data_IF_868494468980
#
_entry.id   IF_868494468980
#
_cell.length_a   1.000
_cell.length_b   1.000
_cell.length_c   1.000
_cell.angle_alpha   90.00
_cell.angle_beta   90.00
_cell.angle_gamma   90.00
#
_symmetry.space_group_name_H-M   'P 1'
#
loop_
_entity.id
_entity.type
_entity.pdbx_description
1 polymer ?
#
# COMPACT_ATOMS: atom_id res chain seq x y z
N UNK A 1 48.52 -29.95 21.77
CA UNK A 1 48.18 -30.00 20.25
C UNK A 1 47.10 -29.73 19.82
N UNK A 2 46.32 -28.41 19.45
CA UNK A 2 45.50 -28.00 18.65
C UNK A 2 45.00 -28.65 17.31
N UNK A 3 44.20 -29.73 17.15
CA UNK A 3 43.59 -30.46 15.66
C UNK A 3 43.06 -29.44 15.20
N UNK A 4 44.24 -29.22 14.47
CA UNK A 4 42.84 -27.90 13.35
C UNK A 4 42.28 -28.95 12.38
N UNK A 5 41.32 -29.47 12.22
CA UNK A 5 40.36 -30.16 11.36
C UNK A 5 40.18 -28.59 9.97
N UNK A 6 40.38 -28.83 9.23
CA UNK A 6 40.00 -28.17 8.10
C UNK A 6 38.78 -28.57 7.30
N UNK A 7 38.09 -27.54 6.87
CA UNK A 7 37.04 -27.79 6.53
C UNK A 7 37.18 -28.44 4.46
N UNK A 8 36.02 -29.81 4.51
CA UNK A 8 36.56 -30.47 3.74
C UNK A 8 36.19 -29.40 2.59
N UNK A 9 36.48 -29.42 1.04
CA UNK A 9 36.09 -29.30 -0.40
C UNK A 9 34.47 -29.71 -0.68
N UNK A 10 33.93 -31.43 -0.68
CA UNK A 10 33.62 -31.71 -0.18
C UNK A 10 32.20 -31.80 0.23
N UNK A 11 32.73 -30.99 1.69
CA UNK A 11 31.29 -30.47 2.45
C UNK A 11 31.41 -28.45 2.47
N UNK A 12 31.95 -28.13 1.78
CA UNK A 12 31.64 -26.95 0.80
C UNK A 12 30.76 -27.01 -0.45
N UNK A 13 30.91 -27.98 -0.83
CA UNK A 13 29.98 -28.29 -2.33
C UNK A 13 28.81 -28.53 -1.60
N UNK A 14 28.34 -29.60 -0.66
CA UNK A 14 27.00 -30.34 -0.66
C UNK A 14 26.36 -29.11 0.07
N UNK A 15 26.78 -28.46 1.00
CA UNK A 15 26.24 -26.95 1.28
C UNK A 15 25.95 -25.71 0.33
N UNK A 16 26.65 -25.86 -1.06
CA UNK A 16 26.12 -24.65 -2.24
C UNK A 16 24.68 -25.60 -2.40
N UNK A 17 25.30 -26.85 -2.33
CA UNK A 17 24.12 -27.51 -3.35
C UNK A 17 23.02 -27.72 -2.68
N UNK A 18 22.56 -27.70 -1.50
CA UNK A 18 21.16 -27.69 -0.55
C UNK A 18 20.96 -25.89 -0.80
N UNK A 19 21.72 -25.15 -0.50
CA UNK A 19 21.41 -23.63 -0.22
C UNK A 19 20.77 -23.32 -1.66
N UNK A 20 21.56 -24.04 -2.37
CA UNK A 20 20.88 -23.53 -4.47
C UNK A 20 19.53 -24.61 -4.56
N UNK A 21 18.77 -25.50 -3.78
CA UNK A 21 17.53 -26.01 -3.75
C UNK A 21 16.73 -25.53 -3.01
N UNK A 22 17.30 -24.85 -1.57
CA UNK A 22 16.38 -24.18 -0.45
C UNK A 22 16.13 -23.06 -1.56
N UNK A 23 16.94 -22.00 -1.96
CA UNK A 23 17.07 -20.81 -2.84
C UNK A 23 15.98 -20.83 -4.15
N UNK A 24 16.20 -22.10 -5.02
CA UNK A 24 14.86 -21.49 -5.82
C UNK A 24 13.89 -21.77 -5.85
N UNK A 25 13.35 -22.54 -4.48
CA UNK A 25 12.02 -22.82 -3.94
C UNK A 25 11.50 -21.94 -3.28
N UNK A 26 12.59 -21.04 -1.96
CA UNK A 26 12.32 -19.93 -1.21
C UNK A 26 11.85 -18.02 -2.12
N UNK A 27 13.04 -17.96 -2.84
CA UNK A 27 13.11 -16.43 -3.85
C UNK A 27 10.97 -16.32 -4.12
N UNK A 28 10.58 -17.27 -5.00
CA UNK A 28 9.79 -16.97 -5.72
C UNK A 28 7.98 -16.79 -4.65
N UNK A 29 8.43 -17.62 -3.80
CA UNK A 29 7.10 -17.44 -2.46
C UNK A 29 7.81 -16.42 -1.97
N UNK A 30 9.04 -15.77 -1.29
CA UNK A 30 9.07 -14.67 -0.91
C UNK A 30 8.58 -13.57 -1.79
N UNK A 31 8.89 -13.32 -2.80
CA UNK A 31 8.39 -12.22 -3.88
C UNK A 31 6.84 -12.53 -4.33
N UNK A 32 6.22 -13.51 -3.77
CA UNK A 32 4.61 -13.53 -3.57
C UNK A 32 4.53 -12.75 -2.53
N UNK A 33 4.83 -13.35 -1.20
CA UNK A 33 4.77 -12.57 0.29
C UNK A 33 4.39 -11.44 -0.04
N UNK A 34 5.88 -10.80 -0.32
CA UNK A 34 5.70 -9.42 -0.52
C UNK A 34 5.01 -8.77 -1.03
N UNK A 35 4.24 -8.95 -2.10
CA UNK A 35 3.53 -8.79 -3.28
C UNK A 35 1.92 -8.57 -2.52
N UNK A 36 1.60 -9.56 -1.69
CA UNK A 36 0.33 -10.16 -0.79
C UNK A 36 0.59 -9.00 0.44
N UNK A 37 1.63 -8.63 1.49
CA UNK A 37 1.81 -7.73 1.90
C UNK A 37 1.67 -6.44 1.15
N UNK A 38 2.34 -5.72 0.39
CA UNK A 38 1.57 -4.49 0.07
C UNK A 38 0.25 -4.35 -0.66
N UNK A 39 -0.30 -5.48 -0.81
CA UNK A 39 -1.76 -4.94 -1.51
C UNK A 39 -2.42 -5.50 -0.08
N UNK A 40 -1.86 -5.58 0.78
CA UNK A 40 -2.42 -5.43 2.26
C UNK A 40 -2.85 -4.32 2.52
N UNK A 41 -1.36 -3.66 2.38
CA UNK A 41 -1.48 -2.32 2.99
C UNK A 41 -2.16 -1.19 2.20
N UNK A 42 -2.32 -1.41 0.61
CA UNK A 42 -3.05 -0.89 -0.24
C UNK A 42 -4.86 -0.90 0.04
N UNK A 43 -4.74 -1.97 0.40
CA UNK A 43 -6.23 -2.24 0.70
C UNK A 43 -6.53 -1.47 2.66
N UNK A 44 -6.19 -1.46 3.37
CA UNK A 44 -5.94 -0.57 4.24
C UNK A 44 -6.05 0.73 4.24
N UNK A 45 -5.25 1.13 3.10
CA UNK A 45 -4.91 2.50 3.08
C UNK A 45 -6.66 3.08 2.30
N UNK A 46 -7.06 2.18 1.29
CA UNK A 46 -8.52 2.37 0.39
C UNK A 46 -9.76 2.63 1.59
N UNK A 47 -9.98 2.15 2.26
CA UNK A 47 -10.38 1.54 3.55
C UNK A 47 -10.56 2.91 4.57
N UNK A 48 -9.38 3.38 4.74
CA UNK A 48 -8.93 4.57 5.42
C UNK A 48 -9.51 6.05 4.85
N UNK A 49 -9.04 6.04 3.28
CA UNK A 49 -9.55 7.06 2.49
C UNK A 49 -10.78 7.06 2.34
N UNK A 50 -11.83 5.98 2.01
CA UNK A 50 -12.79 5.92 2.39
C UNK A 50 -13.94 6.53 3.61
N UNK A 51 -13.47 6.11 4.77
CA UNK A 51 -13.95 6.30 6.22
C UNK A 51 -13.63 8.06 6.08
N UNK A 52 -12.38 8.48 5.52
CA UNK A 52 -12.05 9.56 5.59
C UNK A 52 -12.99 10.65 4.95
N UNK A 53 -13.42 10.36 3.41
CA UNK A 53 -14.61 10.68 2.98
C UNK A 53 -15.61 10.48 3.30
N UNK A 54 -16.15 9.86 4.08
CA UNK A 54 -17.32 10.12 4.35
C UNK A 54 -17.69 11.10 5.46
N UNK A 55 -16.44 11.16 6.64
CA UNK A 55 -16.50 12.43 7.56
C UNK A 55 -16.58 13.23 7.03
N UNK A 56 -15.68 14.15 5.87
CA UNK A 56 -15.57 15.16 5.15
C UNK A 56 -16.52 15.48 4.67
N UNK A 57 -17.58 14.71 3.67
CA UNK A 57 -18.77 14.71 3.42
C UNK A 57 -19.68 15.27 4.87
N UNK A 58 -19.97 14.35 5.34
CA UNK A 58 -20.73 14.66 6.37
C UNK A 58 -20.44 16.07 6.97
N UNK A 59 -19.25 16.76 8.21
CA UNK A 59 -18.94 17.89 8.02
C UNK A 59 -18.91 18.85 6.88
N UNK A 60 -19.06 19.05 5.54
CA UNK A 60 -19.08 19.93 4.78
C UNK A 60 -20.91 20.44 4.77
N UNK A 61 -21.95 18.66 4.50
CA UNK A 61 -23.06 19.19 4.93
C UNK A 61 -23.29 19.99 6.00
N UNK A 62 -22.88 19.31 7.20
CA UNK A 62 -23.57 20.03 8.77
C UNK A 62 -23.00 21.40 8.19
N UNK A 63 -22.21 21.89 7.90
CA UNK A 63 -21.18 23.54 7.73
C UNK A 63 -21.52 23.93 6.55
N UNK A 64 -22.37 24.01 6.05
CA UNK A 64 -23.44 24.38 4.81
C UNK A 64 -22.53 25.22 4.04
N UNK A 65 -21.49 23.86 3.53
CA UNK A 65 -19.80 24.74 2.80
C UNK A 65 -20.12 24.20 1.32
N UNK A 66 -20.26 25.28 0.35
CA UNK A 66 -20.84 24.65 -0.93
C UNK A 66 -18.93 24.42 -1.57
N UNK A 67 -18.31 24.66 -0.52
CA UNK A 67 -16.67 24.54 -1.51
C UNK A 67 -16.50 23.09 -1.83
N UNK A 68 -15.72 23.08 -2.96
CA UNK A 68 -15.48 21.70 -3.38
C UNK A 68 -14.30 21.16 -2.90
N UNK A 69 -13.85 19.85 -2.76
CA UNK A 69 -13.32 19.19 -1.71
C UNK A 69 -12.28 18.13 -2.76
N UNK A 70 -10.56 17.92 -2.70
CA UNK A 70 -9.79 17.24 -3.42
C UNK A 70 -9.82 15.63 -2.71
N UNK A 71 -9.25 15.08 -3.60
CA UNK A 71 -7.99 13.62 -3.28
C UNK A 71 -7.49 14.38 -1.85
N UNK A 72 -6.54 15.06 -1.84
CA UNK A 72 -5.57 15.61 -0.98
C UNK A 72 -6.22 16.09 0.45
N UNK A 73 -7.47 16.94 0.31
CA UNK A 73 -8.08 16.94 1.84
C UNK A 73 -8.68 15.50 2.11
N UNK A 74 -9.40 14.83 1.69
CA UNK A 74 -9.83 13.70 1.82
C UNK A 74 -8.54 12.77 2.59
N UNK A 75 -7.18 12.82 1.86
CA UNK A 75 -5.86 12.25 2.36
C UNK A 75 -4.98 12.93 3.83
N UNK A 76 -5.43 14.02 4.05
CA UNK A 76 -5.21 14.97 4.67
C UNK A 76 -6.23 14.58 6.09
N UNK A 77 -7.43 14.52 6.22
CA UNK A 77 -8.59 13.59 7.11
C UNK A 77 -7.80 12.45 7.83
N UNK A 78 -7.70 11.55 6.62
CA UNK A 78 -6.81 9.95 6.66
C UNK A 78 -5.91 9.84 7.54
N UNK A 79 -5.25 10.83 6.81
CA UNK A 79 -3.62 10.98 7.98
C UNK A 79 -3.93 11.55 9.16
N UNK A 80 -4.73 12.12 9.62
CA UNK A 80 -5.21 13.11 11.17
C UNK A 80 -5.90 11.09 11.36
N UNK A 81 -6.52 10.89 10.91
CA UNK A 81 -7.34 9.64 11.33
C UNK A 81 -6.70 7.80 11.71
N UNK A 82 -5.08 8.56 11.83
CA UNK A 82 -4.14 7.16 11.95
C UNK A 82 -3.43 7.16 10.79
N UNK A 83 -3.58 7.05 9.27
CA UNK A 83 -3.04 6.94 8.28
C UNK A 83 -1.42 7.24 8.59
N UNK A 84 -1.31 8.41 9.02
CA UNK A 84 -0.04 9.19 9.74
C UNK A 84 0.96 7.94 10.24
N UNK A 85 0.37 6.60 11.08
CA UNK A 85 1.27 6.41 11.89
C UNK A 85 1.33 5.20 11.29
N UNK A 86 0.76 4.67 10.29
CA UNK A 86 0.93 3.38 9.38
C UNK A 86 2.35 3.79 8.64
N UNK A 87 3.29 2.38 8.76
CA UNK A 87 4.54 2.95 8.32
C UNK A 87 4.46 1.99 6.80
N UNK A 88 5.83 2.49 5.68
CA UNK A 88 6.05 1.46 4.75
C UNK A 88 5.78 1.69 3.18
N UNK A 89 5.07 2.54 3.23
CA UNK A 89 4.83 3.04 2.69
C UNK A 89 5.16 4.50 2.12
N UNK A 90 5.06 4.83 0.89
CA UNK A 90 4.61 6.65 0.64
C UNK A 90 3.51 6.92 0.16
N UNK A 91 3.39 7.82 -0.71
CA UNK A 91 1.98 8.50 -0.90
C UNK A 91 2.33 10.25 -1.52
N UNK A 92 1.44 10.59 -2.58
CA UNK A 92 1.05 11.90 -3.12
C UNK A 92 -0.45 11.91 -3.44
N UNK A 93 -0.94 12.65 -2.85
CA UNK A 93 -2.41 12.84 -3.11
C UNK A 93 -2.22 14.11 -3.88
N UNK A 94 -3.22 14.16 -5.50
CA UNK A 94 -3.42 15.20 -6.44
C UNK A 94 -4.93 15.37 -5.81
N UNK A 95 -5.47 16.15 -7.09
CA UNK A 95 -6.66 16.95 -7.02
C UNK A 95 -7.74 15.45 -7.18
N UNK A 96 -7.87 14.46 -7.88
CA UNK A 96 -8.46 13.75 -7.86
C UNK A 96 -7.75 12.15 -7.54
N UNK A 97 -6.64 12.29 -7.92
CA UNK A 97 -6.40 10.82 -7.66
C UNK A 97 -5.19 10.86 -5.96
N UNK A 98 -5.05 9.96 -5.43
CA UNK A 98 -4.06 9.43 -4.49
C UNK A 98 -3.43 8.23 -4.82
N UNK A 99 -1.56 8.64 -5.09
CA UNK A 99 -0.74 7.78 -5.57
C UNK A 99 -0.37 7.05 -4.39
N UNK A 100 -0.01 5.66 -3.75
CA UNK A 100 1.05 5.00 -2.98
C UNK A 100 2.24 4.10 -3.36
N UNK A 101 3.34 4.22 -3.17
CA UNK A 101 3.98 3.49 -3.37
C UNK A 101 4.82 2.61 -2.00
N UNK A 102 4.40 1.06 -2.25
CA UNK A 102 4.42 0.03 -0.72
C UNK A 102 5.41 -0.87 -2.00
N UNK A 103 6.61 -0.76 -1.08
CA UNK A 103 7.96 -1.71 -1.62
C UNK A 103 8.15 -2.20 -3.35
N UNK A 104 7.79 -1.18 -3.43
CA UNK A 104 8.24 -1.01 -4.92
C UNK A 104 6.71 -0.95 -6.18
N UNK A 105 6.02 -1.58 -5.38
CA UNK A 105 4.23 -1.29 -6.33
C UNK A 105 3.17 0.01 -6.33
N UNK A 106 2.93 0.31 -7.20
CA UNK A 106 2.14 1.51 -7.37
C UNK A 106 1.01 1.41 -7.39
N UNK A 107 0.13 1.81 -6.59
CA UNK A 107 -1.53 1.96 -6.04
C UNK A 107 -1.67 3.19 -6.48
N UNK A 108 -2.74 3.35 -7.09
CA UNK A 108 -4.07 4.51 -7.59
C UNK A 108 -5.05 4.49 -7.04
N UNK A 109 -5.66 5.59 -6.01
CA UNK A 109 -7.06 5.58 -5.99
C UNK A 109 -7.35 6.83 -6.76
N UNK A 110 -8.53 6.98 -7.41
CA UNK A 110 -9.49 8.33 -8.07
C UNK A 110 -10.58 8.71 -6.98
N UNK A 111 -10.58 9.32 -6.54
CA UNK A 111 -12.01 10.01 -6.53
C UNK A 111 -12.86 10.19 -7.39
N UNK A 112 -14.25 9.79 -7.35
CA UNK A 112 -15.10 10.13 -8.48
C UNK A 112 -16.47 10.26 -7.45
N UNK A 113 -17.59 11.40 -7.79
CA UNK A 113 -16.94 12.82 -8.96
C UNK A 113 -15.70 13.62 -8.78
N UNK A 114 -15.06 13.92 -9.45
CA UNK A 114 -13.92 15.09 -9.08
C UNK A 114 -14.51 16.09 -8.62
N UNK A 115 -13.15 17.26 -7.97
CA UNK A 115 -13.93 17.86 -6.77
C UNK A 115 -15.16 18.55 -7.54
N UNK A 116 -15.99 18.34 -6.37
CA UNK A 116 -17.50 18.48 -6.50
C UNK A 116 -17.67 19.41 -4.77
N UNK A 117 -18.31 20.27 -4.59
CA UNK A 117 -19.41 20.48 -3.56
C UNK A 117 -20.11 19.59 -2.95
N UNK A 118 -20.23 19.19 -1.87
CA UNK A 118 -20.72 18.22 -1.09
C UNK A 118 -22.35 18.02 -0.91
N UNK A 119 -22.72 18.62 -2.35
CA UNK A 119 -23.97 18.09 -2.85
C UNK A 119 -24.13 16.69 -3.30
N UNK A 120 -22.80 16.49 -3.56
CA UNK A 120 -22.80 15.02 -3.99
C UNK A 120 -21.86 14.04 -3.08
N UNK A 121 -21.95 12.42 -3.14
CA UNK A 121 -20.96 11.97 -2.02
C UNK A 121 -20.26 11.74 -3.62
N UNK A 122 -18.97 11.31 -2.88
CA UNK A 122 -17.70 11.23 -3.69
C UNK A 122 -17.16 9.38 -3.39
N UNK A 123 -17.35 8.85 -4.74
CA UNK A 123 -16.61 7.25 -4.45
C UNK A 123 -15.35 7.20 -4.31
N UNK A 124 -14.80 6.36 -3.83
CA UNK A 124 -12.90 6.10 -4.04
C UNK A 124 -12.87 4.53 -4.57
N UNK A 125 -12.27 4.73 -5.63
CA UNK A 125 -11.94 3.81 -6.60
C UNK A 125 -10.76 3.40 -6.38
N UNK A 126 -10.51 2.38 -6.98
CA UNK A 126 -8.55 2.00 -6.68
C UNK A 126 -8.31 2.21 -8.56
N UNK A 127 -7.61 2.68 -8.82
CA UNK A 127 -7.33 2.35 -10.04
C UNK A 127 -6.09 0.91 -10.43
N UNK A 128 -6.26 0.95 -12.19
CA UNK A 128 -5.05 -0.38 -12.86
C UNK A 128 -3.86 0.03 -12.68
N UNK A 129 -3.12 -0.21 -11.31
CA UNK A 129 -1.78 -1.12 -10.75
C UNK A 129 -2.14 -2.09 -9.71
N UNK A 130 -2.52 -3.06 -10.47
CA UNK A 130 -2.81 -4.24 -10.02
C UNK A 130 -3.51 -4.50 -8.88
N UNK A 131 -4.78 -4.52 -8.72
CA UNK A 131 -5.39 -5.30 -8.09
C UNK A 131 -5.54 -6.44 -8.94
N UNK A 132 -5.46 -6.98 -8.68
CA UNK A 132 -5.78 -8.72 -8.92
C UNK A 132 -7.30 -8.71 -8.01
N UNK A 133 -8.38 -8.52 -8.76
CA UNK A 133 -9.29 -8.54 -8.77
C UNK A 133 -10.44 -10.26 -8.46
N UNK A 134 -10.49 -10.14 -6.85
CA UNK A 134 -11.09 -11.48 -7.04
C UNK A 134 -12.37 -11.69 -7.44
#
# INVERSE_FOLDING_TARGET
MRNRKGFTLIELIIIIVIIGILAAVAIPRYLELTRDAADGVARGTLGALRSANSLLFGQRILGNTTAAYTMGVIAGTATTQGMAEMRGFTYTAYTTTFVMNVRGYTYTFTLTPTPQAPTTYGSIAAGAGTFATW
#
